data_IF_593526442175
#
_entry.id   IF_593526442175
#
_cell.length_a   1.000
_cell.length_b   1.000
_cell.length_c   1.000
_cell.angle_alpha   90.00
_cell.angle_beta   90.00
_cell.angle_gamma   90.00
#
_symmetry.space_group_name_H-M   'P 1'
#
loop_
_entity.id
_entity.type
_entity.pdbx_description
1 polymer ?
#
# COMPACT_ATOMS: atom_id res chain seq x y z
N UNK A 1 -10.09 27.52 7.21
CA UNK A 1 -9.60 29.07 7.07
C UNK A 1 -7.87 28.63 7.43
N UNK A 2 -7.57 28.29 8.02
CA UNK A 2 -6.34 27.93 8.52
C UNK A 2 -5.14 27.89 7.16
N UNK A 3 -5.14 26.48 6.61
CA UNK A 3 -4.08 25.80 5.37
C UNK A 3 -4.79 27.11 4.06
N UNK A 4 -5.60 27.67 3.87
CA UNK A 4 -5.50 29.11 3.03
C UNK A 4 -4.93 30.20 3.69
N UNK A 5 -5.04 30.75 5.13
CA UNK A 5 -3.84 31.68 5.47
C UNK A 5 -2.40 31.15 5.29
N UNK A 6 -1.91 30.17 5.57
CA UNK A 6 -0.68 29.42 5.14
C UNK A 6 -0.41 29.08 4.01
N UNK A 7 -1.07 29.20 3.06
CA UNK A 7 -0.62 29.37 1.20
C UNK A 7 -0.53 30.01 1.17
N UNK A 8 -1.64 31.21 1.09
CA UNK A 8 -2.03 32.03 0.44
C UNK A 8 -0.65 33.34 0.35
N UNK A 9 0.14 33.23 1.19
CA UNK A 9 1.34 34.41 1.01
C UNK A 9 2.70 33.47 0.66
N UNK A 10 2.16 32.21 -0.19
CA UNK A 10 3.96 31.40 -0.45
C UNK A 10 3.79 31.17 -1.85
N UNK A 11 4.98 31.55 -2.67
CA UNK A 11 5.40 31.75 -3.95
C UNK A 11 5.11 30.40 -4.42
N UNK A 12 3.86 30.13 -5.64
CA UNK A 12 3.19 29.75 -6.02
C UNK A 12 4.07 27.83 -6.58
N UNK A 13 5.07 27.70 -6.98
CA UNK A 13 5.70 26.79 -6.57
C UNK A 13 5.73 25.53 -5.33
N UNK A 14 6.24 26.86 -4.10
CA UNK A 14 6.32 26.31 -2.99
C UNK A 14 4.78 25.64 -2.52
N UNK A 15 3.84 26.10 -2.26
CA UNK A 15 2.61 26.68 -2.52
C UNK A 15 2.01 25.13 -3.08
N UNK A 16 1.92 24.74 -4.24
CA UNK A 16 1.89 23.48 -4.98
C UNK A 16 2.30 21.85 -4.18
N UNK A 17 3.64 22.80 -3.86
CA UNK A 17 4.82 21.46 -3.24
C UNK A 17 4.15 20.74 -2.05
N UNK A 18 3.89 21.89 -0.95
CA UNK A 18 3.57 21.88 0.66
C UNK A 18 2.08 21.45 0.61
N UNK A 19 1.05 21.75 -0.83
CA UNK A 19 -0.10 20.98 -1.05
C UNK A 19 -0.10 19.47 -1.21
N UNK A 20 0.35 19.04 -2.13
CA UNK A 20 0.74 17.90 -2.48
C UNK A 20 1.27 17.13 -1.81
N UNK A 21 2.37 16.87 -0.99
CA UNK A 21 2.90 16.63 0.05
C UNK A 21 2.20 16.47 1.43
N UNK A 22 1.12 17.45 1.57
CA UNK A 22 0.66 17.71 3.07
C UNK A 22 -0.69 16.46 2.83
N UNK A 23 -1.58 16.74 1.58
CA UNK A 23 -2.48 15.88 1.06
C UNK A 23 -1.91 14.38 1.16
N UNK A 24 -1.02 13.76 0.75
CA UNK A 24 -0.10 12.70 0.47
C UNK A 24 0.18 12.13 1.82
N UNK A 25 0.97 13.09 2.62
CA UNK A 25 1.02 12.87 4.37
C UNK A 25 0.04 12.40 4.84
N UNK A 26 -1.09 13.29 4.68
CA UNK A 26 -2.35 12.87 5.63
C UNK A 26 -3.47 11.95 4.99
N UNK A 27 -3.66 11.69 3.41
CA UNK A 27 -3.64 10.07 3.32
C UNK A 27 -3.32 8.89 3.60
N UNK A 28 -1.55 8.98 3.70
CA UNK A 28 -0.95 7.85 4.32
C UNK A 28 -1.90 7.53 6.16
N UNK A 29 -1.50 8.73 6.43
CA UNK A 29 -1.61 8.75 8.24
C UNK A 29 -3.09 8.35 8.80
N UNK A 30 -3.94 8.32 7.76
CA UNK A 30 -5.48 8.01 7.60
C UNK A 30 -5.08 6.35 6.92
N UNK A 31 -4.40 6.47 6.39
CA UNK A 31 -4.68 4.78 5.85
C UNK A 31 -3.70 3.76 7.02
N UNK A 32 -2.63 4.52 7.79
CA UNK A 32 -1.91 4.08 8.68
C UNK A 32 -2.85 3.93 9.96
N UNK A 33 -3.57 4.85 10.16
CA UNK A 33 -4.24 5.05 11.55
C UNK A 33 -4.93 3.82 11.40
N UNK A 34 -6.09 3.27 10.52
CA UNK A 34 -7.09 2.56 10.35
C UNK A 34 -6.74 1.36 10.17
N UNK A 35 -5.74 0.63 9.62
CA UNK A 35 -4.87 -0.56 9.00
C UNK A 35 -3.98 -1.18 10.36
N UNK A 36 -3.49 -0.03 11.28
CA UNK A 36 -2.96 -0.27 12.63
C UNK A 36 -3.61 -0.15 13.93
N UNK A 37 -4.45 0.53 13.66
CA UNK A 37 -5.33 0.51 15.03
C UNK A 37 -6.45 -0.52 15.10
N UNK A 38 -6.32 -1.54 14.16
CA UNK A 38 -7.77 -2.91 14.15
C UNK A 38 -6.64 -3.67 15.47
N UNK A 39 -7.11 -4.72 15.37
CA UNK A 39 -7.24 -6.01 16.38
C UNK A 39 -5.83 -6.31 15.95
N UNK A 40 -5.42 -6.16 14.74
CA UNK A 40 -4.17 -6.92 14.18
C UNK A 40 -2.98 -6.19 13.98
N UNK A 41 -3.50 -4.23 14.11
CA UNK A 41 -2.06 -4.01 14.35
C UNK A 41 -1.23 -3.96 13.15
N UNK A 42 -1.74 -4.22 11.75
CA UNK A 42 -0.64 -3.59 10.93
C UNK A 42 -1.05 -5.57 10.07
N UNK A 43 -0.87 -6.78 11.00
CA UNK A 43 -0.31 -7.56 10.65
C UNK A 43 -1.10 -8.84 10.06
N UNK A 44 -0.53 -9.92 9.90
CA UNK A 44 -1.52 -10.80 9.77
C UNK A 44 -2.51 -11.56 10.83
N UNK A 45 -3.42 -10.77 11.22
CA UNK A 45 -4.04 -11.51 12.70
C UNK A 45 -4.40 -13.25 12.41
N UNK A 46 -5.14 -13.62 13.84
CA UNK A 46 -6.33 -14.53 13.36
C UNK A 46 -7.71 -14.45 12.59
N UNK A 47 -7.24 -14.71 11.15
CA UNK A 47 -8.21 -14.21 10.43
C UNK A 47 -8.17 -13.87 9.18
N UNK A 48 -7.03 -13.51 9.03
CA UNK A 48 -5.88 -13.22 7.64
C UNK A 48 -6.21 -14.60 6.60
N UNK A 49 -6.64 -14.47 5.80
CA UNK A 49 -6.29 -15.87 4.33
C UNK A 49 -5.38 -16.42 4.91
N UNK A 50 -5.13 -17.87 5.22
CA UNK A 50 -4.08 -18.24 5.48
C UNK A 50 -3.36 -19.13 4.41
N UNK A 51 -3.94 -18.75 3.22
CA UNK A 51 -3.13 -18.57 1.78
C UNK A 51 -2.30 -17.67 1.73
N UNK A 52 -2.39 -16.28 2.37
CA UNK A 52 -1.39 -14.93 2.54
C UNK A 52 -0.14 -14.84 2.95
N UNK A 53 -0.12 -16.44 3.62
CA UNK A 53 1.29 -16.53 4.75
C UNK A 53 2.40 -16.79 3.22
N UNK A 54 3.77 -16.34 3.56
CA UNK A 54 5.01 -16.64 2.81
C UNK A 54 4.95 -18.22 2.69
N UNK A 55 4.89 -19.38 3.26
CA UNK A 55 4.86 -20.59 2.88
C UNK A 55 3.40 -20.76 1.64
N UNK A 56 2.83 -20.68 2.03
CA UNK A 56 1.32 -20.55 1.15
C UNK A 56 2.10 -19.91 -0.33
N UNK A 57 2.42 -18.90 -0.24
CA UNK A 57 2.99 -18.17 -1.24
C UNK A 57 4.11 -19.14 -2.34
N UNK A 58 5.32 -19.27 -1.28
CA UNK A 58 6.01 -19.94 -2.23
C UNK A 58 5.43 -21.45 -3.30
N UNK A 59 4.64 -22.08 -2.03
CA UNK A 59 4.00 -23.55 -2.34
C UNK A 59 2.94 -22.86 -3.66
N UNK A 60 2.14 -22.13 -3.46
CA UNK A 60 1.47 -21.52 -4.51
C UNK A 60 2.02 -21.33 -6.03
N UNK A 61 3.12 -20.60 -6.01
CA UNK A 61 4.48 -20.52 -7.02
C UNK A 61 4.84 -21.46 -7.47
N UNK A 62 5.08 -22.74 -6.96
CA UNK A 62 5.55 -23.92 -7.30
C UNK A 62 4.82 -24.85 -7.96
N UNK A 63 3.75 -24.78 -7.39
CA UNK A 63 2.21 -25.23 -8.02
C UNK A 63 1.62 -24.83 -9.22
N UNK A 64 1.61 -23.47 -9.16
CA UNK A 64 1.12 -22.47 -10.64
C UNK A 64 2.44 -23.08 -11.98
N UNK A 65 3.81 -23.50 -11.58
CA UNK A 65 4.52 -23.64 -12.19
C UNK A 65 4.45 -25.22 -12.68
N UNK A 66 4.27 -26.13 -12.21
CA UNK A 66 4.39 -27.61 -12.55
C UNK A 66 2.88 -27.32 -13.51
N UNK A 67 1.98 -27.09 -13.08
CA UNK A 67 0.49 -27.17 -13.55
C UNK A 67 0.31 -26.08 -14.88
N UNK A 68 1.73 -25.52 -15.00
CA UNK A 68 1.71 -24.26 -16.59
C UNK A 68 0.60 -23.23 -16.80
N UNK A 69 0.29 -22.50 -15.47
CA UNK A 69 -0.84 -22.03 -15.24
C UNK A 69 -1.15 -20.65 -15.69
N UNK A 70 0.91 -20.10 -16.06
CA UNK A 70 0.37 -19.30 -17.04
C UNK A 70 1.63 -19.06 -18.34
N UNK A 71 1.32 -20.19 -18.97
CA UNK A 71 2.06 -20.92 -20.16
C UNK A 71 3.43 -19.93 -20.76
N UNK A 72 2.63 -18.93 -21.28
CA UNK A 72 3.33 -17.75 -22.30
C UNK A 72 4.34 -16.52 -21.33
N UNK A 73 4.46 -16.69 -20.38
CA UNK A 73 5.26 -15.98 -19.30
C UNK A 73 5.96 -16.32 -18.70
N UNK A 74 6.35 -17.62 -18.67
CA UNK A 74 7.03 -18.42 -18.27
C UNK A 74 8.44 -18.91 -19.68
N UNK A 75 8.13 -18.77 -20.73
CA UNK A 75 9.29 -18.89 -21.62
C UNK A 75 10.03 -18.58 -22.09
N UNK A 76 10.21 -17.16 -21.74
CA UNK A 76 10.78 -15.91 -21.56
C UNK A 76 12.27 -16.29 -20.27
N UNK A 77 12.79 -17.23 -20.20
CA UNK A 77 13.63 -16.91 -19.58
C UNK A 77 14.92 -16.27 -20.54
#
# INVERSE_FOLDING_TARGET
MVLYGMTKNLPKGQAIGATIAGVLTLSYATFAFFRYTGPDLGGNVPGSPKTMSPEWEAASVEYARVQKANPIRHFKQ
#
